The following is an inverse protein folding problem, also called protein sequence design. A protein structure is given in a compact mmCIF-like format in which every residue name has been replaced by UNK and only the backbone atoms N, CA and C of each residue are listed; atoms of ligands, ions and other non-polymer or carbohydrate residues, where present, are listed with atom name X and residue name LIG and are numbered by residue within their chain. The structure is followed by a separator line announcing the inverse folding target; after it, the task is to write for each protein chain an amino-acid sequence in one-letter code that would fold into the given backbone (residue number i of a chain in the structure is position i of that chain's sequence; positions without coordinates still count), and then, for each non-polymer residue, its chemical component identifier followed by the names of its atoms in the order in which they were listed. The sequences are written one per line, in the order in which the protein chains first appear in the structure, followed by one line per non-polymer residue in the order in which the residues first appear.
data_IF_687612261979
#
_entry.id   IF_687612261979
#
_cell.length_a   1.000
_cell.length_b   1.000
_cell.length_c   1.000
_cell.angle_alpha   90.00
_cell.angle_beta   90.00
_cell.angle_gamma   90.00
#
_symmetry.space_group_name_H-M   'P 1'
#
loop_
_entity.id
_entity.type
_entity.pdbx_description
1 polymer ?
#
# COMPACT_ATOMS: atom_id res chain seq x y z
N UNK A 1 12.79 -8.07 8.18
CA UNK A 1 11.82 -7.16 7.43
C UNK A 1 12.92 -6.03 8.29
N UNK A 2 12.89 -5.03 7.65
CA UNK A 2 13.27 -3.73 7.76
C UNK A 2 11.97 -2.92 7.55
N UNK A 3 12.93 -1.65 8.71
CA UNK A 3 11.87 -0.30 8.43
C UNK A 3 12.71 0.62 7.92
N UNK A 4 12.72 1.62 7.30
CA UNK A 4 13.39 3.03 6.94
C UNK A 4 12.37 4.12 7.39
N UNK A 5 12.69 4.82 8.03
CA UNK A 5 11.95 6.12 7.82
C UNK A 5 13.06 7.74 7.71
N UNK A 6 11.84 8.19 7.30
CA UNK A 6 12.77 9.66 6.79
C UNK A 6 13.39 10.61 7.93
N UNK A 7 13.89 11.79 7.30
CA UNK A 7 14.41 12.52 8.47
C UNK A 7 13.06 13.17 9.20
N UNK A 8 11.89 13.84 8.68
CA UNK A 8 10.53 14.08 9.50
C UNK A 8 9.96 12.93 9.81
N UNK A 9 10.24 11.81 9.40
CA UNK A 9 9.08 10.58 9.77
C UNK A 9 7.86 10.55 9.21
N UNK A 10 7.85 11.51 8.37
CA UNK A 10 6.27 11.24 7.01
C UNK A 10 6.49 10.29 6.43
N UNK A 11 7.22 10.13 5.87
CA UNK A 11 7.71 8.32 4.77
C UNK A 11 8.01 7.44 5.50
N UNK A 12 8.06 5.64 5.27
CA UNK A 12 8.18 5.01 5.35
C UNK A 12 8.65 4.03 4.01
N UNK A 13 9.53 3.34 4.12
CA UNK A 13 10.40 2.57 3.15
C UNK A 13 10.55 0.85 3.59
N UNK A 14 9.62 -0.09 3.32
CA UNK A 14 9.86 -1.45 3.92
C UNK A 14 10.80 -2.35 3.18
N UNK A 15 11.36 -3.71 4.04
CA UNK A 15 12.38 -4.34 2.96
C UNK A 15 12.06 -5.63 3.64
N UNK A 16 11.76 -6.64 2.61
CA UNK A 16 11.22 -8.27 3.04
C UNK A 16 12.30 -8.85 3.65
N UNK A 17 12.10 -10.34 3.75
CA UNK A 17 12.73 -11.10 4.37
C UNK A 17 14.40 -11.47 3.18
N UNK A 18 13.95 -11.01 2.26
CA UNK A 18 14.98 -11.18 1.20
C UNK A 18 15.82 -10.04 0.38
N UNK A 19 15.62 -9.10 1.43
CA UNK A 19 16.24 -7.81 1.09
C UNK A 19 15.58 -6.56 -0.28
N UNK A 20 14.19 -7.16 -0.57
CA UNK A 20 13.06 -6.71 -1.66
C UNK A 20 13.02 -5.42 -0.97
N UNK A 21 12.79 -4.48 -1.50
CA UNK A 21 12.21 -3.25 -1.24
C UNK A 21 10.48 -3.22 -1.54
N UNK A 22 9.92 -3.25 -0.51
CA UNK A 22 8.37 -3.15 -0.39
C UNK A 22 7.91 -1.50 -0.48
N UNK A 23 7.50 -0.66 -1.36
CA UNK A 23 7.03 0.68 -1.56
C UNK A 23 6.04 1.30 -0.86
N UNK A 24 6.12 2.25 -0.99
CA UNK A 24 4.47 2.98 -0.74
C UNK A 24 3.55 2.34 -1.33
N UNK A 25 2.88 1.80 -2.73
CA UNK A 25 2.48 1.47 -3.17
C UNK A 25 1.89 -0.11 -2.85
N UNK A 26 2.78 -1.04 -2.44
CA UNK A 26 3.13 -2.30 -1.71
C UNK A 26 2.06 -2.04 -0.11
N UNK A 27 2.33 -1.36 0.23
CA UNK A 27 1.98 -0.64 1.77
C UNK A 27 0.56 -0.49 1.84
N UNK A 28 0.52 0.46 0.73
CA UNK A 28 -1.50 0.98 0.30
C UNK A 28 -1.79 -0.26 0.12
N UNK A 29 -1.57 -1.37 -0.52
CA UNK A 29 -2.52 -2.36 -1.11
C UNK A 29 -2.77 -3.28 -0.01
N UNK A 30 -1.38 -3.89 0.76
CA UNK A 30 -1.59 -4.42 2.15
C UNK A 30 -2.27 -3.70 3.24
N UNK A 31 -2.41 -2.57 4.05
CA UNK A 31 -3.42 -2.11 4.41
C UNK A 31 -4.55 -2.34 4.12
N UNK A 32 -4.79 -1.77 2.47
CA UNK A 32 -6.45 -1.73 2.10
C UNK A 32 -7.31 -3.02 2.02
N UNK A 33 -6.25 -4.26 1.72
CA UNK A 33 -6.27 -5.63 1.37
C UNK A 33 -6.84 -5.86 3.06
N UNK A 34 -5.67 -5.63 4.04
CA UNK A 34 -6.36 -6.05 5.44
C UNK A 34 -7.91 -5.34 5.96
N UNK A 35 -7.77 -3.94 5.88
CA UNK A 35 -9.44 -3.04 6.07
C UNK A 35 -10.52 -3.64 5.12
N UNK A 36 -10.08 -4.13 4.64
CA UNK A 36 -10.93 -4.50 3.41
C UNK A 36 -11.82 -6.03 3.81
N UNK A 37 -11.20 -7.05 4.61
CA UNK A 37 -11.27 -8.45 5.07
C UNK A 37 -12.35 -8.36 5.93
N UNK A 38 -11.19 -7.07 7.16
CA UNK A 38 -12.07 -7.32 8.62
C UNK A 38 -13.35 -6.36 8.11
N UNK A 39 -13.83 -6.02 6.85
CA UNK A 39 -14.87 -4.62 7.05
C UNK A 39 -14.99 -3.97 7.61
N UNK A 40 -13.55 -3.23 7.58
CA UNK A 40 -12.99 -1.76 8.27
C UNK A 40 -12.52 -0.32 7.06
N UNK A 41 -12.62 -1.07 5.94
CA UNK A 41 -12.08 -0.04 4.69
C UNK A 41 -13.97 0.68 4.32
N UNK A 42 -13.69 1.63 4.49
CA UNK A 42 -14.95 2.52 4.01
C UNK A 42 -14.80 3.19 3.02
N UNK A 43 -15.64 2.96 1.88
CA UNK A 43 -15.05 3.85 0.31
C UNK A 43 -13.92 3.08 -0.72
N UNK A 44 -12.89 3.66 -0.59
CA UNK A 44 -11.80 3.25 -1.30
C UNK A 44 -10.60 3.66 -0.99
N UNK A 45 -9.27 3.59 -2.13
CA UNK A 45 -7.66 4.27 -1.22
C UNK A 45 -7.52 5.40 -2.66
N UNK A 46 -7.14 6.51 -1.63
CA UNK A 46 -6.86 7.40 -2.55
C UNK A 46 -5.18 7.66 -3.49
N UNK A 47 -4.92 7.09 -4.18
CA UNK A 47 -3.45 7.61 -4.69
C UNK A 47 -2.92 8.67 -5.71
N UNK A 48 -1.98 9.09 -6.20
CA UNK A 48 -1.57 9.96 -7.05
C UNK A 48 -1.31 9.76 -8.49
N UNK A 49 -0.76 10.80 -9.28
CA UNK A 49 -0.61 9.79 -10.94
C UNK A 49 0.53 9.39 -10.67
N UNK A 50 1.61 9.61 -9.74
CA UNK A 50 2.91 8.57 -9.76
C UNK A 50 2.45 7.30 -9.28
N UNK A 51 1.28 6.97 -8.75
CA UNK A 51 0.94 5.73 -8.11
C UNK A 51 1.08 4.46 -9.46
N UNK A 52 1.28 3.68 -9.16
CA UNK A 52 1.49 2.14 -10.03
C UNK A 52 0.49 2.00 -10.49
N UNK A 53 0.20 1.57 -11.82
CA UNK A 53 -1.22 1.10 -12.00
C UNK A 53 -1.28 -0.14 -12.06
N UNK A 54 -0.37 -0.77 -11.49
CA UNK A 54 -0.50 -2.41 -10.94
C UNK A 54 -1.28 -2.02 -9.82
N UNK A 55 -1.12 -1.16 -9.02
CA UNK A 55 -1.56 -0.79 -7.12
C UNK A 55 -3.20 -0.81 -7.98
N UNK A 56 -3.86 0.20 -8.82
CA UNK A 56 -5.29 -0.09 -9.26
C UNK A 56 -5.71 -1.10 -9.33
N UNK A 57 -5.13 -1.84 -10.32
CA UNK A 57 -6.17 -3.16 -11.01
C UNK A 57 -5.84 -4.45 -10.04
N UNK A 58 -4.92 -4.40 -9.11
CA UNK A 58 -4.87 -5.13 -8.11
C UNK A 58 -6.07 -4.65 -6.68
N UNK A 59 -6.64 -3.42 -6.51
CA UNK A 59 -7.62 -2.95 -5.46
C UNK A 59 -9.10 -3.45 -6.80
N UNK A 60 -9.22 -3.38 -7.66
CA UNK A 60 -10.32 -3.55 -8.64
C UNK A 60 -10.47 -4.97 -8.39
N UNK A 61 -9.49 -5.77 -8.57
CA UNK A 61 -9.89 -7.29 -8.14
C UNK A 61 -10.28 -7.75 -6.90
N UNK A 62 -9.94 -6.71 -5.95
CA UNK A 62 -10.78 -6.55 -4.33
C UNK A 62 -11.93 -6.04 -4.48
N UNK A 63 -12.68 -5.37 -5.73
CA UNK A 63 -13.81 -4.70 -5.49
C UNK A 63 -13.81 -3.21 -4.31
N UNK A 64 -12.26 -3.11 -4.62
CA UNK A 64 -11.74 -1.78 -3.73
C UNK A 64 -11.94 -0.89 -4.47
N UNK A 65 -12.46 0.61 -4.80
CA UNK A 65 -12.57 1.54 -5.73
C UNK A 65 -10.63 2.54 -5.24
N UNK A 66 -10.38 2.76 -6.22
CA UNK A 66 -9.00 3.72 -6.50
C UNK A 66 -9.47 4.83 -7.03
#
# INVERSE_FOLDING_TARGET
MGIAFDGDGDRVLLVDGDGREVDGDDILYLIARDRHERGLLQGGVVGTLMTNFGLSMALDKLGIPF
#
